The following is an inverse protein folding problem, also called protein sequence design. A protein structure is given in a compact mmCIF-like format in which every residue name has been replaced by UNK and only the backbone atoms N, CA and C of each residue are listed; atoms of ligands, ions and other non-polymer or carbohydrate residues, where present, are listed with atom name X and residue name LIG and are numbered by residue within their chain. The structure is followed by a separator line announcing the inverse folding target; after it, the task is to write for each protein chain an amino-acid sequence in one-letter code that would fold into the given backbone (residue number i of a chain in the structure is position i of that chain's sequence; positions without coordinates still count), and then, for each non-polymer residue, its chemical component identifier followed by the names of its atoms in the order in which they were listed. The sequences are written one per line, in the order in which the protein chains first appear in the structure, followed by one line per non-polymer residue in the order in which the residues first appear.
data_IF_624819540264
#
_entry.id   IF_624819540264
#
_cell.length_a   1.000
_cell.length_b   1.000
_cell.length_c   1.000
_cell.angle_alpha   90.00
_cell.angle_beta   90.00
_cell.angle_gamma   90.00
#
_symmetry.space_group_name_H-M   'P 1'
#
loop_
_entity.id
_entity.type
_entity.pdbx_description
1 polymer ?
#
# COMPACT_ATOMS: atom_id res chain seq x y z
N UNK A 1 24.01 14.55 23.27
CA UNK A 1 23.48 13.09 23.25
C UNK A 1 22.55 12.61 22.18
N UNK A 2 23.43 11.99 21.06
CA UNK A 2 22.58 10.57 20.13
C UNK A 2 21.86 10.06 20.60
N UNK A 3 20.44 10.38 20.27
CA UNK A 3 19.57 9.16 21.02
C UNK A 3 19.02 8.36 19.38
N UNK A 4 19.64 7.08 18.88
CA UNK A 4 19.06 6.52 17.88
C UNK A 4 17.73 5.58 18.40
N UNK A 5 16.72 6.21 18.36
CA UNK A 5 15.28 5.47 19.13
C UNK A 5 14.39 5.18 17.54
N UNK A 6 13.87 3.94 17.90
CA UNK A 6 13.52 3.11 16.70
C UNK A 6 11.94 3.90 15.59
N UNK A 7 12.35 3.75 14.50
CA UNK A 7 11.46 4.06 13.55
C UNK A 7 9.73 4.22 13.61
N UNK A 8 9.37 3.19 14.42
CA UNK A 8 8.27 3.02 14.70
C UNK A 8 7.27 3.96 15.31
N UNK A 9 8.27 4.61 15.99
CA UNK A 9 6.90 6.04 16.60
C UNK A 9 6.59 7.20 15.59
N UNK A 10 8.11 7.21 14.45
CA UNK A 10 7.72 8.56 14.31
C UNK A 10 7.16 9.05 12.68
N UNK A 11 7.07 7.90 11.94
CA UNK A 11 6.00 8.21 10.93
C UNK A 11 4.58 8.60 11.38
N UNK A 12 3.79 7.42 12.21
CA UNK A 12 2.04 7.81 12.69
C UNK A 12 2.33 9.25 13.81
N UNK A 13 3.04 9.27 14.58
CA UNK A 13 3.02 10.52 15.51
C UNK A 13 3.67 12.00 15.37
N UNK A 14 4.44 11.94 14.40
CA UNK A 14 5.20 13.39 14.32
C UNK A 14 4.26 14.57 13.37
N UNK A 15 3.19 13.88 12.70
CA UNK A 15 2.20 14.59 11.78
C UNK A 15 1.24 15.24 12.79
N UNK A 16 1.11 14.19 13.85
CA UNK A 16 -0.40 14.78 14.99
C UNK A 16 0.55 15.80 15.24
N UNK A 17 1.54 15.39 15.91
CA UNK A 17 2.09 16.19 17.19
C UNK A 17 2.89 17.55 16.44
N UNK A 18 3.14 18.05 14.91
CA UNK A 18 3.25 19.14 14.04
C UNK A 18 1.89 19.72 14.38
N UNK A 19 0.84 19.13 13.85
CA UNK A 19 -0.45 19.35 13.76
C UNK A 19 -0.78 20.44 15.08
N UNK A 20 -0.68 19.43 16.30
CA UNK A 20 -0.93 19.82 17.86
C UNK A 20 -0.01 20.84 18.14
N UNK A 21 0.95 21.49 17.56
CA UNK A 21 2.22 22.48 17.74
C UNK A 21 1.80 23.73 16.75
N UNK A 22 1.16 23.34 15.58
CA UNK A 22 0.85 24.45 14.82
C UNK A 22 -0.26 25.04 15.36
N UNK A 23 -1.58 24.35 15.75
CA UNK A 23 -2.53 24.86 16.65
C UNK A 23 -3.41 25.67 15.28
N UNK A 24 -3.10 25.69 14.10
CA UNK A 24 -3.66 26.23 12.85
C UNK A 24 -4.35 25.65 11.82
N UNK A 25 -5.57 25.08 11.48
CA UNK A 25 -5.53 24.71 10.16
C UNK A 25 -5.82 24.86 9.03
N UNK A 26 -5.37 26.85 8.72
CA UNK A 26 -5.03 26.82 7.52
C UNK A 26 -3.54 27.52 7.24
N UNK A 27 -2.66 26.77 8.22
CA UNK A 27 -1.24 26.70 7.81
C UNK A 27 -1.01 25.80 7.62
N UNK A 28 0.05 25.41 6.65
CA UNK A 28 1.19 24.27 6.20
C UNK A 28 1.99 23.50 7.66
N UNK A 29 2.33 22.49 8.05
CA UNK A 29 2.88 22.16 8.79
C UNK A 29 4.32 21.82 8.38
N UNK A 30 4.80 22.19 7.03
CA UNK A 30 5.76 22.13 6.25
C UNK A 30 6.35 23.32 6.52
N UNK A 31 7.40 23.77 6.08
CA UNK A 31 8.37 24.85 6.36
C UNK A 31 8.16 25.56 4.88
N UNK A 32 7.99 26.89 5.19
CA UNK A 32 8.12 27.80 3.81
C UNK A 32 9.57 28.46 3.57
N UNK A 33 10.17 28.11 3.93
CA UNK A 33 11.99 28.54 3.69
C UNK A 33 12.89 26.99 3.34
N UNK A 34 13.00 27.72 1.86
CA UNK A 34 14.02 26.96 0.77
C UNK A 34 15.29 26.05 2.01
N UNK A 35 15.97 27.06 2.97
CA UNK A 35 16.48 26.19 3.32
C UNK A 35 16.45 25.11 4.19
N UNK A 36 15.23 24.99 4.85
CA UNK A 36 14.66 23.65 5.70
C UNK A 36 14.94 22.30 4.98
N UNK A 37 15.37 22.65 3.71
CA UNK A 37 14.55 21.87 2.86
C UNK A 37 16.16 20.87 2.48
N UNK A 38 16.44 19.37 2.29
CA UNK A 38 18.11 18.84 1.04
C UNK A 38 18.16 19.60 -0.32
N UNK A 39 19.15 20.16 -0.33
CA UNK A 39 19.50 20.20 -1.72
C UNK A 39 19.76 19.18 -2.77
N UNK A 40 19.61 17.90 -2.65
CA UNK A 40 20.19 16.91 -3.02
C UNK A 40 18.95 15.96 -2.83
N UNK A 41 18.64 16.18 -4.73
CA UNK A 41 17.46 15.12 -5.66
C UNK A 41 17.61 13.58 -5.28
N UNK A 42 18.27 13.24 -4.85
CA UNK A 42 18.56 11.28 -4.17
C UNK A 42 18.23 11.44 -3.03
N UNK A 43 18.90 12.73 -2.50
CA UNK A 43 17.93 12.51 -0.31
C UNK A 43 16.24 12.75 -0.80
N UNK A 44 15.67 13.34 -1.45
CA UNK A 44 14.50 13.28 -1.64
C UNK A 44 13.58 12.28 -2.44
N UNK A 45 14.53 11.79 -3.50
CA UNK A 45 13.90 9.92 -3.85
C UNK A 45 14.52 9.00 -3.01
N UNK A 46 14.86 8.99 -2.36
CA UNK A 46 15.60 7.70 -0.93
C UNK A 46 13.91 8.16 0.12
N UNK A 47 14.17 9.44 0.42
CA UNK A 47 12.89 9.44 1.17
C UNK A 47 11.68 9.09 0.84
N UNK A 48 11.26 9.71 -0.82
CA UNK A 48 10.04 8.85 -1.25
C UNK A 48 9.60 7.25 -1.21
N UNK A 49 10.99 6.62 -1.03
CA UNK A 49 11.09 5.50 -1.16
C UNK A 49 11.18 4.75 0.17
N UNK A 50 11.28 5.44 1.50
CA UNK A 50 11.17 5.14 2.61
C UNK A 50 9.71 5.46 3.31
N UNK A 51 9.31 6.59 2.30
CA UNK A 51 7.33 6.59 2.78
C UNK A 51 7.09 5.92 1.95
N UNK A 52 6.66 5.11 1.03
CA UNK A 52 6.66 4.33 0.20
C UNK A 52 6.32 3.03 1.43
N UNK A 53 7.27 2.91 1.56
CA UNK A 53 7.83 1.36 2.28
C UNK A 53 7.15 1.48 3.71
N UNK A 54 6.77 2.80 4.60
CA UNK A 54 6.58 2.60 6.08
C UNK A 54 4.79 3.15 5.62
N UNK A 55 4.35 3.72 4.85
CA UNK A 55 3.06 4.10 4.60
C UNK A 55 2.37 2.16 4.32
N UNK A 56 2.88 1.60 3.28
CA UNK A 56 2.50 0.14 3.42
C UNK A 56 2.83 -0.67 4.56
N UNK A 57 4.11 -0.69 5.11
CA UNK A 57 4.27 -1.57 6.35
C UNK A 57 3.39 -1.34 7.28
N UNK A 58 3.02 -0.41 7.56
CA UNK A 58 1.98 0.53 8.70
C UNK A 58 0.87 0.14 8.27
N UNK A 59 0.27 0.05 7.47
CA UNK A 59 -0.97 -0.12 6.60
C UNK A 59 -1.73 -1.56 6.82
N UNK A 60 -0.86 -1.79 6.16
CA UNK A 60 -0.95 -3.53 5.87
C UNK A 60 -0.27 -4.44 6.22
N UNK A 61 0.56 -3.87 7.34
CA UNK A 61 1.53 -5.26 7.79
C UNK A 61 1.02 -6.26 9.20
N UNK A 62 -0.48 -5.92 9.34
CA UNK A 62 -1.52 -6.21 10.30
C UNK A 62 -2.06 -7.29 9.55
N UNK A 63 -1.94 -6.84 8.15
CA UNK A 63 -3.32 -7.68 7.66
C UNK A 63 -3.14 -9.14 7.35
N UNK A 64 -3.95 -9.87 7.73
CA UNK A 64 -4.26 -11.43 7.22
C UNK A 64 -3.23 -11.48 6.02
N UNK A 65 -2.13 -12.34 6.30
CA UNK A 65 -1.12 -13.43 5.39
C UNK A 65 -2.17 -14.34 4.48
N UNK A 66 -1.14 -14.38 3.54
CA UNK A 66 -2.26 -15.24 2.19
C UNK A 66 -3.96 -15.29 2.33
N UNK A 67 -4.61 -14.10 2.70
CA UNK A 67 -5.60 -13.65 2.20
C UNK A 67 -5.78 -12.83 1.43
N UNK A 68 -6.67 -12.86 0.17
CA UNK A 68 -6.72 -11.47 -0.86
C UNK A 68 -7.20 -10.65 0.23
N UNK A 69 -6.74 -9.06 -0.23
CA UNK A 69 -7.45 -8.16 0.05
C UNK A 69 -7.63 -7.57 -1.41
N UNK A 70 -8.68 -7.01 -1.07
CA UNK A 70 -9.21 -6.09 -2.40
C UNK A 70 -8.75 -4.43 -2.02
N UNK A 71 -7.74 -4.00 -3.14
CA UNK A 71 -6.55 -3.17 -3.18
C UNK A 71 -7.12 -2.39 -3.61
N UNK A 72 -7.47 -1.01 -3.69
CA UNK A 72 -7.47 0.46 -4.20
C UNK A 72 -6.19 1.15 -4.43
N UNK A 73 -5.85 1.99 -5.39
CA UNK A 73 -4.66 3.38 -5.24
C UNK A 73 -5.04 4.13 -6.24
N UNK A 74 -4.78 5.29 -5.53
CA UNK A 74 -4.36 6.56 -5.90
C UNK A 74 -3.40 7.11 -6.76
N UNK A 75 -3.08 7.56 -7.68
CA UNK A 75 -1.52 8.74 -7.84
C UNK A 75 -2.19 9.57 -8.75
N UNK A 76 -1.16 10.72 -9.31
CA UNK A 76 -1.16 11.75 -9.53
C UNK A 76 -1.80 11.15 -11.28
N UNK A 77 -2.55 12.30 -11.84
CA UNK A 77 -2.44 12.14 -13.49
C UNK A 77 -1.03 11.82 -14.19
N UNK A 78 -0.90 11.33 -14.90
CA UNK A 78 0.81 11.48 -16.09
C UNK A 78 0.46 12.22 -16.48
N UNK A 79 1.54 13.26 -16.87
CA UNK A 79 1.60 14.00 -18.31
C UNK A 79 1.68 13.64 -19.42
N UNK A 80 1.48 12.39 -19.68
CA UNK A 80 1.59 11.75 -21.07
C UNK A 80 0.94 10.24 -21.07
N UNK A 81 0.59 9.79 -21.57
CA UNK A 81 0.31 7.74 -22.16
C UNK A 81 1.66 7.71 -21.22
N UNK A 82 1.01 6.62 -20.09
CA UNK A 82 1.64 6.04 -19.16
C UNK A 82 1.24 4.67 -19.25
N UNK A 83 2.00 3.18 -19.16
CA UNK A 83 2.05 2.14 -19.23
C UNK A 83 2.13 1.88 -17.74
N UNK A 84 2.77 2.58 -17.00
CA UNK A 84 2.73 2.60 -15.49
C UNK A 84 1.73 3.95 -14.63
N UNK A 85 1.01 3.02 -13.79
CA UNK A 85 -0.60 4.27 -13.26
C UNK A 85 -0.34 3.83 -11.77
N UNK A 86 -1.88 4.42 -11.47
CA UNK A 86 -1.97 4.13 -9.91
C UNK A 86 -1.99 2.76 -9.57
N UNK A 87 -2.06 1.70 -10.34
CA UNK A 87 -2.18 0.16 -10.25
C UNK A 87 -0.69 -0.25 -9.91
N UNK A 88 0.16 0.34 -10.57
CA UNK A 88 1.97 -0.15 -9.90
C UNK A 88 1.89 -0.11 -8.81
N UNK A 89 1.68 1.03 -7.84
CA UNK A 89 1.81 1.36 -6.55
C UNK A 89 1.44 0.22 -5.81
N UNK A 90 0.36 -0.67 -5.75
CA UNK A 90 -0.02 -2.14 -5.21
C UNK A 90 1.13 -2.62 -5.21
N UNK A 91 2.11 -3.04 -6.56
CA UNK A 91 2.80 -4.00 -6.29
C UNK A 91 4.05 -3.33 -5.76
N UNK A 92 4.87 -2.18 -5.93
CA UNK A 92 5.76 -1.06 -5.53
C UNK A 92 5.78 -1.07 -4.34
N UNK A 93 4.78 -0.67 -3.61
CA UNK A 93 4.78 -0.78 -2.21
C UNK A 93 4.78 -1.76 -1.48
N UNK A 94 4.14 -3.22 -1.88
CA UNK A 94 4.29 -4.63 -1.66
C UNK A 94 5.49 -4.75 -1.56
N UNK A 95 6.76 -4.77 -2.35
CA UNK A 95 7.97 -5.22 -2.36
C UNK A 95 8.77 -4.33 -1.68
N UNK A 96 8.41 -2.97 -1.54
CA UNK A 96 8.84 -1.54 -0.48
C UNK A 96 8.92 -2.52 0.99
N UNK A 97 7.64 -2.47 1.14
CA UNK A 97 7.16 -2.99 2.47
C UNK A 97 7.57 -4.25 2.59
N UNK A 98 7.83 -5.26 2.08
CA UNK A 98 8.75 -6.87 2.69
C UNK A 98 7.01 -7.18 2.61
N UNK A 99 6.17 -7.10 1.90
CA UNK A 99 4.76 -7.90 2.69
C UNK A 99 4.41 -9.17 1.35
N UNK A 100 5.74 -9.92 1.31
CA UNK A 100 6.01 -10.96 0.46
C UNK A 100 4.54 -12.37 0.50
N UNK A 101 3.89 -12.00 1.63
CA UNK A 101 2.75 -12.98 1.88
C UNK A 101 1.79 -12.47 2.12
N UNK A 102 1.60 -11.24 1.61
CA UNK A 102 0.24 -10.56 1.86
C UNK A 102 -0.61 -10.28 0.12
N UNK A 103 -1.51 -10.85 0.04
CA UNK A 103 -1.90 -11.20 -1.28
C UNK A 103 -2.72 -9.62 -1.62
N UNK A 104 -2.37 -8.89 -2.10
CA UNK A 104 -3.25 -7.54 -2.55
C UNK A 104 -3.75 -8.03 -4.44
N UNK A 105 -5.10 -7.81 -3.84
CA UNK A 105 -6.11 -7.92 -5.42
C UNK A 105 -5.90 -6.65 -5.81
N UNK A 106 -5.50 -6.03 -6.64
CA UNK A 106 -6.45 -5.29 -7.95
C UNK A 106 -7.51 -5.20 -7.79
N UNK A 107 -8.29 -4.18 -7.29
CA UNK A 107 -9.81 -3.81 -7.27
C UNK A 107 -10.18 -3.10 -7.66
N UNK A 108 -9.34 -1.61 -7.89
CA UNK A 108 -9.62 -0.39 -8.95
C UNK A 108 -8.23 0.44 -8.91
N UNK A 109 -7.97 1.14 -9.57
CA UNK A 109 -6.88 2.34 -9.50
C UNK A 109 -7.54 3.95 -10.22
N UNK A 110 -7.15 4.74 -9.97
CA UNK A 110 -7.86 5.93 -10.66
C UNK A 110 -6.41 7.04 -10.17
N UNK A 111 -6.22 7.24 -11.71
CA UNK A 111 -4.80 8.52 -11.98
C UNK A 111 -5.52 9.93 -11.74
N UNK A 112 -6.01 10.02 -10.41
CA UNK A 112 -6.55 11.75 -10.37
C UNK A 112 -5.76 12.41 -8.87
N UNK A 113 -6.58 13.80 -8.92
CA UNK A 113 -6.32 14.60 -7.96
C UNK A 113 -7.17 14.81 -6.49
N UNK A 114 -8.17 13.85 -7.04
CA UNK A 114 -9.54 13.22 -5.87
C UNK A 114 -9.60 12.01 -5.31
N UNK A 115 -9.60 11.92 -3.76
CA UNK A 115 -9.70 10.79 -3.61
C UNK A 115 -11.49 10.26 -3.50
N UNK A 116 -12.64 11.00 -3.04
CA UNK A 116 -13.59 10.92 -2.37
C UNK A 116 -14.36 9.82 -3.76
N UNK A 117 -14.27 9.92 -4.76
CA UNK A 117 -14.95 8.67 -5.44
C UNK A 117 -14.25 7.69 -5.45
N UNK A 118 -12.70 7.40 -5.19
CA UNK A 118 -12.33 6.23 -5.17
C UNK A 118 -12.85 5.48 -3.37
N UNK A 119 -12.74 6.53 -2.54
CA UNK A 119 -13.59 5.97 -1.32
C UNK A 119 -14.96 5.92 -1.24
N UNK A 120 -15.76 6.37 -2.11
CA UNK A 120 -16.94 6.07 -2.18
C UNK A 120 -16.91 4.24 -2.88
N UNK A 121 -16.54 3.90 -3.73
CA UNK A 121 -16.16 2.88 -4.36
C UNK A 121 -15.56 1.91 -2.99
N UNK A 122 -14.62 2.36 -2.27
CA UNK A 122 -14.20 1.14 -1.50
C UNK A 122 -15.37 0.74 -0.36
N UNK A 123 -16.26 1.51 0.05
CA UNK A 123 -17.00 1.50 0.66
C UNK A 123 -18.39 0.57 -0.01
N UNK A 124 -18.43 1.47 -1.24
CA UNK A 124 -19.61 0.53 -1.57
C UNK A 124 -19.05 -1.00 -1.94
N UNK A 125 -17.75 -1.55 -2.30
CA UNK A 125 -17.32 -3.20 -1.96
C UNK A 125 -17.93 -3.23 -1.10
N UNK A 126 -17.63 -2.92 0.37
CA UNK A 126 -18.24 -2.89 1.73
C UNK A 126 -19.67 -3.53 1.89
N UNK A 127 -20.44 -2.56 1.12
CA UNK A 127 -21.84 -2.90 1.06
C UNK A 127 -22.35 -3.89 0.33
N UNK A 128 -21.63 -3.86 -1.52
CA UNK A 128 -22.40 -5.01 -2.03
C UNK A 128 -21.85 -6.25 -1.65
N UNK A 129 -20.38 -6.38 -0.72
CA UNK A 129 -20.15 -8.04 -0.58
C UNK A 129 -19.64 -7.95 1.27
N UNK A 130 -21.16 -8.01 1.57
CA UNK A 130 -21.06 -8.02 3.28
C UNK A 130 -20.23 -9.27 3.70
N UNK A 131 -19.64 -10.41 3.26
CA UNK A 131 -18.20 -10.78 4.00
C UNK A 131 -17.15 -10.87 4.17
N UNK A 132 -16.99 -9.27 2.82
CA UNK A 132 -15.41 -8.87 2.68
C UNK A 132 -15.05 -8.48 4.25
N UNK A 133 -13.77 -9.12 4.44
CA UNK A 133 -13.55 -8.50 5.88
C UNK A 133 -12.55 -7.54 6.05
N UNK A 134 -12.08 -7.26 5.04
CA UNK A 134 -11.05 -5.76 4.78
C UNK A 134 -10.72 -5.87 3.42
N UNK A 135 -10.31 -4.56 2.86
CA UNK A 135 -9.75 -3.50 2.32
C UNK A 135 -8.78 -2.51 2.14
N UNK A 136 -7.74 -2.34 1.51
CA UNK A 136 -6.59 -1.53 1.64
C UNK A 136 -6.85 -0.24 0.71
N UNK A 137 -6.93 0.93 0.82
CA UNK A 137 -6.82 1.83 -0.05
C UNK A 137 -5.27 2.69 0.16
N UNK A 138 -4.51 2.79 -1.45
CA UNK A 138 -3.50 3.53 -1.03
C UNK A 138 -3.39 4.32 -2.08
N UNK A 139 -2.68 5.51 -1.69
CA UNK A 139 -2.24 6.63 -2.48
C UNK A 139 -0.51 7.31 -2.20
N UNK A 140 0.20 7.55 -3.33
CA UNK A 140 0.97 8.01 -3.90
C UNK A 140 0.73 9.78 -4.39
N UNK A 141 1.41 10.43 -4.03
CA UNK A 141 1.71 11.85 -4.65
C UNK A 141 2.95 12.54 -3.98
N UNK A 142 3.30 13.52 -4.53
CA UNK A 142 4.83 14.39 -4.27
C UNK A 142 5.48 14.53 -5.62
N UNK A 143 6.28 15.93 -5.42
CA UNK A 143 7.01 16.33 -6.81
C UNK A 143 7.72 15.12 -6.93
N UNK A 144 8.43 14.15 -6.36
CA UNK A 144 9.11 13.34 -6.36
C UNK A 144 8.44 12.29 -7.65
N UNK A 145 7.14 11.47 -7.30
CA UNK A 145 6.52 11.09 -8.02
C UNK A 145 6.06 11.67 -9.19
N UNK A 146 5.64 13.26 -9.05
CA UNK A 146 5.25 13.73 -10.10
C UNK A 146 6.14 14.14 -11.35
N UNK A 147 7.80 14.34 -10.56
CA UNK A 147 8.57 13.75 -11.85
C UNK A 147 9.16 12.52 -12.56
N UNK A 148 8.66 11.50 -11.97
CA UNK A 148 8.35 10.25 -12.78
C UNK A 148 6.89 10.43 -14.08
N UNK A 149 6.41 11.22 -13.81
CA UNK A 149 4.93 11.01 -14.28
C UNK A 149 4.94 12.48 -15.53
N UNK A 150 6.26 13.01 -15.28
CA UNK A 150 6.26 13.72 -16.65
C UNK A 150 6.19 14.00 -17.96
N UNK A 151 6.27 14.87 -18.75
CA UNK A 151 6.43 14.08 -20.51
C UNK A 151 7.75 14.13 -20.57
N UNK A 152 7.99 12.86 -21.74
CA UNK A 152 9.54 12.59 -21.94
C UNK A 152 10.20 13.96 -22.58
N UNK A 153 11.72 14.14 -22.03
CA UNK A 153 12.35 14.32 -22.55
C UNK A 153 12.10 16.33 -22.14
N UNK A 154 11.43 16.48 -21.28
CA UNK A 154 10.92 17.33 -19.78
C UNK A 154 12.29 17.54 -19.37
N UNK A 155 12.25 19.11 -18.63
CA UNK A 155 13.52 18.92 -17.66
C UNK A 155 12.54 18.28 -16.60
N UNK A 156 13.54 17.41 -15.62
CA UNK A 156 13.50 16.86 -14.41
C UNK A 156 13.19 17.23 -13.43
N UNK A 157 13.36 17.42 -11.94
CA UNK A 157 13.65 17.85 -10.84
C UNK A 157 15.46 17.56 -11.03
N UNK A 158 15.49 18.96 -10.06
CA UNK A 158 17.17 19.73 -9.92
C UNK A 158 17.95 19.29 -8.72
N UNK A 159 19.39 19.10 -8.37
CA UNK A 159 19.50 19.31 -7.15
C UNK A 159 20.13 20.80 -6.62
N UNK A 160 18.50 21.40 -5.96
CA UNK A 160 18.54 22.54 -5.40
C UNK A 160 17.96 22.45 -3.78
N UNK A 161 17.97 23.78 -3.22
CA UNK A 161 16.95 23.78 -1.84
C UNK A 161 16.18 25.00 -2.19
N UNK A 162 14.69 23.94 -2.54
CA UNK A 162 13.59 24.40 -2.70
C UNK A 162 12.23 23.55 -2.14
N UNK A 163 11.62 24.83 -1.76
CA UNK A 163 10.31 24.33 -1.23
C UNK A 163 9.52 23.90 -2.25
N UNK A 164 8.51 22.48 -1.59
CA UNK A 164 8.23 21.27 -2.53
C UNK A 164 6.58 21.96 -3.21
N UNK A 165 6.42 21.92 -4.70
CA UNK A 165 4.94 22.56 -5.22
C UNK A 165 3.88 21.40 -5.02
N UNK A 166 4.15 20.51 -4.54
CA UNK A 166 3.68 19.50 -3.85
C UNK A 166 4.49 18.29 -2.75
N UNK A 167 3.73 18.75 -1.96
CA UNK A 167 4.75 18.00 -0.43
C UNK A 167 4.63 16.01 -0.89
N UNK A 168 5.66 15.17 -0.25
CA UNK A 168 5.56 14.44 -1.16
C UNK A 168 4.15 13.65 0.02
N UNK A 169 3.94 12.62 -0.13
CA UNK A 169 2.42 12.11 0.38
C UNK A 169 2.47 10.64 -0.07
N UNK A 170 2.86 9.78 1.03
CA UNK A 170 2.51 8.47 0.71
C UNK A 170 1.31 8.00 2.14
N UNK A 171 -0.08 7.67 1.54
CA UNK A 171 -0.81 6.84 2.32
C UNK A 171 -1.22 5.41 2.23
N UNK A 172 -1.22 4.29 3.09
CA UNK A 172 -1.95 3.52 3.08
C UNK A 172 -3.53 3.66 4.07
N UNK A 173 -4.53 2.89 4.07
CA UNK A 173 -5.49 2.39 4.76
C UNK A 173 -5.94 1.32 4.77
N UNK A 174 -5.71 0.71 5.51
CA UNK A 174 -6.01 -0.45 5.60
C UNK A 174 -7.78 -0.79 6.62
N UNK A 175 -9.10 -1.05 5.64
CA UNK A 175 -10.27 -0.76 6.38
C UNK A 175 -10.63 -2.04 6.65
N UNK A 176 -10.61 -2.00 7.77
CA UNK A 176 -11.60 -3.50 8.51
C UNK A 176 -12.93 -3.53 8.96
N UNK A 177 -13.56 -5.18 9.11
CA UNK A 177 -15.01 -5.15 9.94
C UNK A 177 -14.38 -6.36 10.63
N UNK A 178 -14.14 -6.06 12.05
CA UNK A 178 -13.10 -7.20 12.80
C UNK A 178 -14.41 -7.86 13.20
N UNK A 179 -16.02 -7.85 12.89
CA UNK A 179 -16.76 -9.14 13.25
C UNK A 179 -16.70 -10.02 11.89
N UNK A 180 -16.18 -9.52 11.08
CA UNK A 180 -15.99 -9.99 9.59
C UNK A 180 -14.98 -10.89 9.48
N UNK A 181 -13.80 -10.78 10.09
CA UNK A 181 -12.45 -10.83 10.34
C UNK A 181 -12.65 -12.15 11.27
N UNK A 182 -13.05 -11.71 12.80
CA UNK A 182 -13.26 -12.93 13.70
C UNK A 182 -14.31 -13.93 12.93
N UNK A 183 -15.12 -13.86 12.27
CA UNK A 183 -16.19 -14.48 11.93
C UNK A 183 -15.82 -15.65 10.56
N UNK A 184 -15.06 -15.13 9.62
CA UNK A 184 -14.93 -15.35 8.35
C UNK A 184 -13.37 -15.77 8.08
N UNK A 185 -12.55 -15.59 8.82
CA UNK A 185 -11.00 -15.15 8.62
C UNK A 185 -10.32 -16.61 10.42
N UNK A 186 -10.22 -16.05 11.33
CA UNK A 186 -9.74 -15.89 12.94
C UNK A 186 -10.39 -17.84 12.86
N UNK A 187 -11.67 -18.26 12.62
CA UNK A 187 -11.98 -19.79 12.61
C UNK A 187 -10.86 -20.15 11.93
N UNK A 188 -10.13 -20.29 10.85
CA UNK A 188 -9.27 -20.71 9.88
C UNK A 188 -7.65 -20.24 9.89
N UNK A 189 -7.60 -19.77 11.42
CA UNK A 189 -6.27 -19.61 11.36
C UNK A 189 -5.00 -20.41 11.97
N UNK A 190 -4.41 -21.18 11.53
CA UNK A 190 -3.36 -22.01 11.23
C UNK A 190 -2.16 -21.58 12.49
N UNK A 191 -1.66 -22.71 13.28
CA UNK A 191 0.04 -22.44 14.29
C UNK A 191 0.96 -23.42 13.06
N UNK A 192 0.47 -23.43 11.93
CA UNK A 192 1.69 -23.42 11.03
C UNK A 192 2.68 -22.84 11.05
N UNK A 193 4.04 -23.07 10.91
CA UNK A 193 5.18 -22.30 10.60
C UNK A 193 4.79 -21.68 9.12
N UNK A 194 5.08 -20.44 8.90
CA UNK A 194 5.37 -19.96 7.67
C UNK A 194 6.16 -20.75 6.88
N UNK A 195 5.63 -21.00 5.82
CA UNK A 195 6.33 -21.21 4.55
C UNK A 195 5.75 -21.43 3.00
N UNK A 196 5.53 -20.21 2.76
CA UNK A 196 5.42 -20.14 1.16
C UNK A 196 5.54 -21.03 0.00
N UNK A 197 6.83 -21.50 0.26
CA UNK A 197 7.57 -22.53 -0.78
C UNK A 197 7.36 -24.24 -0.45
N UNK A 198 6.85 -24.39 0.76
CA UNK A 198 6.18 -25.83 0.89
C UNK A 198 4.88 -26.04 0.37
N UNK A 199 4.79 -26.19 -1.06
CA UNK A 199 3.03 -26.67 -1.25
C UNK A 199 2.75 -28.00 -0.30
N UNK A 200 2.68 -28.40 0.09
CA UNK A 200 2.53 -29.36 0.82
C UNK A 200 1.51 -28.87 2.12
N UNK A 201 1.93 -27.64 2.57
CA UNK A 201 1.35 -27.03 3.61
C UNK A 201 -0.07 -26.29 3.52
N UNK A 202 -1.05 -26.40 4.09
CA UNK A 202 -2.22 -25.31 3.88
C UNK A 202 -1.77 -24.14 3.25
N UNK A 203 -1.34 -23.37 3.97
CA UNK A 203 -0.59 -22.20 3.80
C UNK A 203 0.22 -22.05 2.11
N UNK A 204 1.00 -23.15 1.83
CA UNK A 204 1.62 -23.26 0.74
C UNK A 204 0.71 -23.61 -0.71
N UNK A 205 -0.14 -24.57 -0.45
CA UNK A 205 -1.67 -25.11 -1.10
C UNK A 205 -2.02 -22.97 -1.57
N UNK A 206 -2.46 -22.69 -0.58
CA UNK A 206 -3.63 -21.31 -1.01
C UNK A 206 -2.83 -20.25 -1.16
N UNK A 207 -1.26 -20.21 -1.19
CA UNK A 207 -0.17 -19.61 -2.18
C UNK A 207 -0.20 -19.64 -3.49
N UNK A 208 0.16 -21.28 -3.26
CA UNK A 208 0.06 -21.56 -5.38
C UNK A 208 -1.22 -21.66 -5.80
N UNK A 209 -2.30 -21.76 -5.52
CA UNK A 209 -3.50 -21.34 -6.27
C UNK A 209 -3.86 -20.32 -6.22
N UNK A 210 -3.64 -18.90 -5.90
CA UNK A 210 -3.13 -17.69 -6.06
C UNK A 210 -2.31 -17.39 -7.37
N UNK A 211 -1.20 -17.81 -7.33
CA UNK A 211 0.01 -17.63 -8.25
C UNK A 211 -0.65 -18.78 -9.52
N UNK A 212 -0.79 -19.09 -9.33
CA UNK A 212 -1.48 -19.71 -11.12
C UNK A 212 -2.59 -19.62 -11.12
N UNK A 213 -3.28 -19.20 -10.49
CA UNK A 213 -4.64 -18.09 -11.12
C UNK A 213 -4.18 -16.79 -11.68
N UNK A 214 -2.96 -16.35 -11.42
CA UNK A 214 -2.54 -15.00 -11.75
C UNK A 214 -1.76 -15.70 -12.94
N UNK A 215 -1.21 -16.42 -13.12
CA UNK A 215 -0.56 -16.99 -14.80
C UNK A 215 -1.44 -17.43 -15.95
N UNK A 216 -2.77 -18.19 -15.15
CA UNK A 216 -3.35 -17.92 -16.26
C UNK A 216 -4.14 -16.73 -16.82
N UNK A 217 -4.68 -15.44 -15.93
CA UNK A 217 -4.27 -14.50 -16.39
C UNK A 217 -4.13 -14.25 -16.86
N UNK A 218 -2.31 -14.00 -17.10
CA UNK A 218 -1.29 -13.59 -18.01
C UNK A 218 -1.56 -14.42 -19.64
N UNK A 219 -1.94 -15.67 -19.77
CA UNK A 219 -1.25 -16.80 -20.50
C UNK A 219 -3.28 -16.67 -21.13
N UNK A 220 -4.04 -15.81 -20.47
CA UNK A 220 -5.11 -16.06 -21.02
C UNK A 220 -5.17 -15.08 -22.64
N UNK A 221 -5.61 -15.10 -23.58
CA UNK A 221 -5.76 -14.21 -24.78
C UNK A 221 -6.99 -13.22 -24.20
N UNK A 222 -6.43 -12.26 -24.59
CA UNK A 222 -7.08 -10.97 -23.85
C UNK A 222 -8.53 -10.66 -24.57
N UNK A 223 -9.67 -11.25 -23.90
CA UNK A 223 -10.51 -11.14 -23.76
C UNK A 223 -11.27 -9.71 -23.33
N UNK A 224 -11.93 -8.68 -23.71
CA UNK A 224 -12.53 -7.67 -23.22
C UNK A 224 -13.55 -7.45 -22.08
N UNK A 225 -14.10 -7.35 -21.21
CA UNK A 225 -14.75 -7.28 -20.21
C UNK A 225 -15.04 -9.03 -19.75
N UNK A 226 -14.43 -9.60 -18.37
CA UNK A 226 -14.51 -11.08 -17.76
C UNK A 226 -15.09 -10.60 -16.46
N UNK A 227 -16.17 -10.70 -16.01
CA UNK A 227 -17.16 -10.65 -14.59
C UNK A 227 -16.13 -11.66 -13.46
N UNK A 228 -15.75 -11.44 -12.55
CA UNK A 228 -15.02 -12.41 -11.63
C UNK A 228 -15.61 -13.27 -11.25
N UNK A 229 -15.21 -14.37 -11.43
CA UNK A 229 -15.45 -16.12 -10.81
C UNK A 229 -15.81 -16.20 -9.40
N UNK A 230 -16.23 -17.03 -8.92
CA UNK A 230 -16.54 -16.88 -7.54
C UNK A 230 -15.42 -17.87 -6.79
N UNK A 231 -14.79 -17.39 -5.88
CA UNK A 231 -13.87 -18.61 -5.26
C UNK A 231 -14.18 -19.73 -5.13
N UNK A 232 -13.34 -20.96 -5.13
CA UNK A 232 -14.03 -22.13 -4.62
C UNK A 232 -13.89 -22.25 -3.34
N UNK A 233 -14.82 -23.13 -2.42
CA UNK A 233 -15.53 -23.61 -1.17
C UNK A 233 -14.22 -24.23 -1.04
N UNK A 234 -13.30 -24.43 0.00
CA UNK A 234 -12.47 -25.44 0.50
C UNK A 234 -13.02 -27.35 0.04
N UNK A 235 -12.74 -27.98 -0.58
CA UNK A 235 -12.56 -29.50 -0.51
C UNK A 235 -12.36 -29.94 0.59
N UNK A 236 -13.32 -31.40 1.16
CA UNK A 236 -13.26 -31.92 1.92
C UNK A 236 -11.83 -33.06 2.36
N UNK A 237 -10.94 -33.48 3.29
CA UNK A 237 -9.73 -33.36 3.65
C UNK A 237 -9.63 -35.24 2.83
N UNK A 238 -8.59 -35.76 2.22
CA UNK A 238 -8.05 -37.02 1.49
C UNK A 238 -6.50 -36.73 1.05
N UNK A 239 -5.92 -37.28 1.20
CA UNK A 239 -4.57 -37.53 0.72
C UNK A 239 -4.30 -39.07 0.24
N UNK A 240 -3.05 -39.92 -0.63
CA UNK A 240 -1.93 -39.64 -0.22
C UNK A 240 -1.47 -40.20 -2.12
N UNK A 241 -0.10 -39.28 -2.24
CA UNK A 241 0.88 -40.08 -3.15
C UNK A 241 0.97 -39.23 -4.65
N UNK A 242 2.35 -38.92 -4.93
CA UNK A 242 3.71 -39.28 -5.02
C UNK A 242 4.34 -38.33 -5.82
N UNK A 243 6.12 -38.40 -5.09
CA UNK A 243 7.14 -37.21 -5.85
C UNK A 243 8.14 -38.07 -7.22
N UNK A 244 8.72 -37.26 -7.73
CA UNK A 244 10.03 -36.22 -7.18
C UNK A 244 10.00 -35.55 -9.21
N UNK A 245 10.93 -34.73 -9.47
CA UNK A 245 12.57 -34.49 -9.29
C UNK A 245 12.46 -33.05 -9.62
N UNK A 246 13.87 -32.48 -9.34
CA UNK A 246 14.69 -30.97 -10.37
C UNK A 246 14.67 -30.02 -9.61
N UNK A 247 15.88 -29.70 -9.41
CA UNK A 247 16.32 -28.24 -8.94
C UNK A 247 17.78 -28.05 -10.10
N UNK A 248 17.75 -26.36 -10.39
CA UNK A 248 18.61 -25.60 -10.07
C UNK A 248 18.26 -24.42 -9.60
N UNK A 249 19.13 -23.81 -8.65
CA UNK A 249 20.36 -22.87 -7.92
C UNK A 249 20.31 -21.81 -8.87
N UNK A 250 20.48 -20.19 -8.16
CA UNK A 250 20.79 -19.43 -7.98
C UNK A 250 21.04 -18.05 -6.84
N UNK A 251 21.50 -18.21 -5.76
CA UNK A 251 23.05 -17.59 -5.45
C UNK A 251 22.35 -16.28 -5.02
N UNK A 252 22.59 -15.65 -3.69
CA UNK A 252 22.32 -15.03 -3.12
C UNK A 252 23.77 -13.67 -3.46
N UNK A 253 23.04 -12.24 -3.50
CA UNK A 253 23.71 -10.80 -2.98
C UNK A 253 23.39 -10.16 -2.42
N UNK A 254 24.35 -9.20 -1.51
CA UNK A 254 24.21 -8.63 -0.37
C UNK A 254 23.36 -7.75 0.33
N UNK A 255 22.96 -7.68 2.03
CA UNK A 255 22.40 -6.27 2.11
C UNK A 255 23.68 -4.85 1.93
N UNK A 256 22.89 -3.93 1.75
CA UNK A 256 23.61 -2.92 2.10
C UNK A 256 23.00 -2.10 2.59
N UNK A 257 23.99 -1.61 3.53
CA UNK A 257 23.72 -0.09 5.04
C UNK A 257 22.66 1.15 4.60
N UNK A 258 22.21 1.72 5.37
CA UNK A 258 21.38 2.71 5.37
C UNK A 258 22.32 3.80 5.53
N UNK A 259 22.20 5.14 4.76
CA UNK A 259 21.94 6.62 6.31
C UNK A 259 20.91 7.44 5.82
N UNK A 260 20.74 8.99 6.16
CA UNK A 260 20.25 9.14 7.46
C UNK A 260 18.91 9.61 6.80
N UNK A 261 18.16 10.25 8.04
CA UNK A 261 16.90 10.84 8.21
C UNK A 261 16.45 12.32 7.55
N UNK A 262 15.31 12.02 7.06
CA UNK A 262 14.55 13.36 7.22
C UNK A 262 13.49 13.65 6.43
N UNK A 263 12.68 13.04 6.45
CA UNK A 263 10.94 13.65 5.98
C UNK A 263 10.24 13.07 6.42
N UNK A 264 8.85 13.65 7.47
CA UNK A 264 7.87 13.10 8.00
C UNK A 264 6.47 12.46 7.41
N UNK A 265 5.82 11.46 7.12
CA UNK A 265 4.78 11.01 6.61
C UNK A 265 3.75 10.15 6.94
N UNK A 266 2.86 9.94 7.70
CA UNK A 266 2.10 9.24 8.24
C UNK A 266 1.09 8.12 8.41
N UNK A 267 0.64 6.58 8.01
CA UNK A 267 -0.16 6.13 7.40
C UNK A 267 -1.20 6.14 8.61
N UNK A 268 -2.43 6.16 8.21
CA UNK A 268 -3.55 5.87 9.45
C UNK A 268 -4.60 4.73 9.51
N UNK A 269 -3.60 4.17 10.78
CA UNK A 269 -5.24 2.87 10.83
C UNK A 269 -6.45 2.91 11.74
N UNK A 270 -7.41 3.64 11.22
CA UNK A 270 -8.62 3.45 12.22
C UNK A 270 -9.02 2.39 12.46
N UNK A 271 -9.04 1.84 13.57
CA UNK A 271 -10.18 0.95 14.13
C UNK A 271 -11.24 1.35 14.93
N UNK A 272 -12.28 1.46 13.75
CA UNK A 272 -13.41 1.69 14.89
C UNK A 272 -14.27 0.73 14.76
N UNK A 273 -15.24 0.83 16.01
CA UNK A 273 -16.28 -0.16 16.39
C UNK A 273 -17.12 1.02 16.40
N UNK A 274 -18.84 0.77 15.48
CA UNK A 274 -19.87 1.77 15.51
C UNK A 274 -19.78 2.72 14.11
N UNK A 275 -21.12 3.13 13.71
CA UNK A 275 -21.38 3.99 12.90
C UNK A 275 -21.19 5.44 12.26
N UNK A 276 -20.03 5.84 13.02
CA UNK A 276 -19.45 7.37 13.17
C UNK A 276 -19.08 7.22 11.88
N UNK A 277 -18.25 6.71 11.24
CA UNK A 277 -17.03 6.83 10.16
C UNK A 277 -17.56 8.16 9.44
N UNK A 278 -18.88 8.25 8.76
CA UNK A 278 -19.78 9.08 8.02
C UNK A 278 -19.02 10.61 8.41
N UNK A 279 -19.57 11.12 9.67
CA UNK A 279 -19.03 12.46 9.98
C UNK A 279 -17.80 12.92 10.31
N UNK A 280 -17.22 11.71 10.40
CA UNK A 280 -15.67 12.30 10.52
C UNK A 280 -14.43 12.06 9.76
N UNK A 281 -15.05 11.47 8.46
CA UNK A 281 -14.64 11.68 7.06
C UNK A 281 -14.78 12.88 6.41
N UNK A 282 -15.96 13.41 6.72
CA UNK A 282 -16.54 14.53 5.88
C UNK A 282 -16.12 15.54 6.11
N UNK A 283 -15.34 15.97 7.33
CA UNK A 283 -14.48 17.26 8.36
C UNK A 283 -13.08 17.12 7.96
N UNK A 284 -12.65 16.11 7.86
CA UNK A 284 -11.53 16.07 6.77
C UNK A 284 -11.10 15.69 5.57
N UNK A 285 -11.85 15.85 4.65
CA UNK A 285 -11.32 15.54 3.27
C UNK A 285 -12.23 17.36 2.26
N UNK A 286 -12.80 18.00 3.44
CA UNK A 286 -13.51 19.82 3.74
C UNK A 286 -12.32 20.17 3.73
N UNK A 287 -11.20 19.90 3.76
CA UNK A 287 -9.89 21.01 4.03
C UNK A 287 -8.88 20.68 3.10
N UNK A 288 -8.69 20.09 2.06
CA UNK A 288 -8.25 20.79 0.87
C UNK A 288 -8.40 21.60 -0.18
N UNK A 289 -9.39 22.04 -0.26
CA UNK A 289 -9.32 23.74 -0.79
C UNK A 289 -9.24 24.73 0.20
N UNK A 290 -8.16 25.12 0.47
CA UNK A 290 -7.79 26.70 0.47
C UNK A 290 -6.23 26.83 1.17
#
# INVERSE_FOLDING_TARGET
KKLILPAWGWHQSSVWRKIKEKKNNFTSIYSQNPEDYTDSLLSRENTQSINIRAAFKHSAGEAVAYWPIPTFAIAPPPKQPSDTGAADNILNGRNAATLGVTLFLWQDAENTTHAQKMLERLFRLFDDNPQVPQALIVSEDGDVTRNGLRVAGTPGLQNAQVVPTVFESMTGLLVTRSDRVDRYIRQYATNESEDNQNKNSDLGKLWSFYWERDKNLYEAPIIPRYRMPRAPCPPPTGNPSSRPSGKPSAIAAPAISSPPLGYLFAGVSIRSRSSTLRRCLATCIGQSRL
#
